data_IF_154781360682
#
_entry.id   IF_154781360682
#
_cell.length_a   1.000
_cell.length_b   1.000
_cell.length_c   1.000
_cell.angle_alpha   90.00
_cell.angle_beta   90.00
_cell.angle_gamma   90.00
#
_symmetry.space_group_name_H-M   'P 1'
#
loop_
_entity.id
_entity.type
_entity.pdbx_description
1 polymer ?
#
# COMPACT_ATOMS: atom_id res chain seq x y z
N UNK A 1 -18.73 -9.67 -9.55
CA UNK A 1 -17.19 -9.90 -9.65
C UNK A 1 -16.37 -8.31 -9.74
N UNK A 2 -15.51 -8.45 -8.78
CA UNK A 2 -14.78 -7.23 -8.65
C UNK A 2 -13.54 -6.77 -10.24
N UNK A 3 -12.86 -5.73 -10.30
CA UNK A 3 -12.39 -5.58 -11.44
C UNK A 3 -11.20 -4.46 -11.04
N UNK A 4 -10.28 -4.73 -10.77
CA UNK A 4 -9.06 -3.88 -10.44
C UNK A 4 -8.56 -3.37 -11.88
N UNK A 5 -7.70 -1.98 -11.63
CA UNK A 5 -7.39 -1.43 -12.68
C UNK A 5 -6.15 -0.82 -12.20
N UNK A 6 -5.11 -1.33 -12.81
CA UNK A 6 -3.31 -0.29 -12.54
C UNK A 6 -2.76 -1.40 -12.46
N UNK A 7 -1.32 -0.83 -12.72
CA UNK A 7 -0.19 -1.81 -12.92
C UNK A 7 0.62 -2.16 -11.36
N UNK A 8 0.65 -3.66 -11.17
CA UNK A 8 1.26 -4.52 -10.36
C UNK A 8 2.15 -3.53 -9.36
N UNK A 9 3.47 -2.65 -10.25
CA UNK A 9 4.28 -1.69 -9.62
C UNK A 9 3.91 -0.52 -8.86
N UNK A 10 2.47 -0.21 -9.03
CA UNK A 10 1.79 0.49 -8.19
C UNK A 10 1.19 0.09 -6.77
N UNK A 11 0.48 1.27 -6.29
CA UNK A 11 -0.37 0.96 -5.26
C UNK A 11 -1.68 0.14 -5.42
N UNK A 12 -1.78 -0.55 -6.82
CA UNK A 12 -2.69 -1.47 -7.22
C UNK A 12 -2.55 -2.63 -6.65
N UNK A 13 -1.00 -2.97 -6.15
CA UNK A 13 -0.30 -4.18 -5.53
C UNK A 13 -1.00 -4.60 -4.29
N UNK A 14 -1.70 -2.99 -3.43
CA UNK A 14 -2.16 -3.57 -2.40
C UNK A 14 -3.53 -3.95 -2.45
N UNK A 15 -4.53 -3.75 -3.50
CA UNK A 15 -5.67 -4.13 -3.32
C UNK A 15 -5.37 -5.44 -4.49
N UNK A 16 -4.89 -5.96 -4.97
CA UNK A 16 -4.64 -7.15 -5.66
C UNK A 16 -4.83 -8.04 -4.41
N UNK A 17 -3.38 -7.90 -3.66
CA UNK A 17 -3.11 -8.46 -2.42
C UNK A 17 -3.91 -8.69 -1.26
N UNK A 18 -4.95 -7.53 -1.15
CA UNK A 18 -6.04 -7.80 0.13
C UNK A 18 -6.80 -8.77 -0.72
N UNK A 19 -7.60 -8.86 -1.58
CA UNK A 19 -8.44 -9.55 -2.53
C UNK A 19 -7.95 -10.94 -2.46
N UNK A 20 -6.26 -11.64 -2.83
CA UNK A 20 -6.00 -12.66 -2.41
C UNK A 20 -5.47 -13.14 -1.07
N UNK A 21 -5.95 -12.08 -0.34
CA UNK A 21 -5.50 -12.33 1.40
C UNK A 21 -7.19 -13.09 2.14
N UNK A 22 -8.13 -12.49 1.12
CA UNK A 22 -9.55 -12.68 1.42
C UNK A 22 -10.17 -13.71 0.86
N UNK A 23 -9.66 -14.20 -0.48
CA UNK A 23 -9.79 -15.44 -1.13
C UNK A 23 -10.92 -15.00 -2.02
N UNK A 24 -10.97 -13.79 -2.90
CA UNK A 24 -12.25 -13.17 -3.69
C UNK A 24 -11.27 -13.30 -5.31
N UNK A 25 -12.66 -14.01 -5.95
CA UNK A 25 -12.14 -13.66 -7.35
C UNK A 25 -12.52 -12.47 -7.84
N UNK A 26 -11.35 -12.06 -8.81
CA UNK A 26 -11.37 -10.87 -9.20
C UNK A 26 -10.60 -10.95 -10.95
N UNK A 27 -11.06 -9.85 -11.39
CA UNK A 27 -10.40 -9.53 -12.81
C UNK A 27 -9.42 -8.38 -12.72
N UNK A 28 -7.91 -8.81 -13.44
CA UNK A 28 -7.18 -7.68 -12.84
C UNK A 28 -6.73 -6.74 -14.66
N UNK A 29 -6.77 -5.46 -14.58
CA UNK A 29 -6.64 -5.04 -15.80
C UNK A 29 -4.52 -4.12 -15.39
N UNK A 30 -3.99 -4.22 -16.24
CA UNK A 30 -2.90 -3.84 -15.64
C UNK A 30 -2.85 -2.67 -16.64
N UNK A 31 -3.17 -1.17 -16.72
CA UNK A 31 -3.53 0.29 -16.78
C UNK A 31 -2.56 0.66 -16.24
N UNK A 32 -1.75 1.90 -16.88
CA UNK A 32 -0.42 2.80 -16.82
C UNK A 32 -1.35 4.20 -16.24
N UNK A 33 -0.75 4.10 -14.90
CA UNK A 33 -1.29 5.77 -14.31
C UNK A 33 -1.58 6.65 -15.71
N UNK A 34 -2.49 7.21 -15.75
CA UNK A 34 -2.40 8.67 -16.81
C UNK A 34 -3.03 8.37 -18.27
N UNK A 35 -2.97 6.47 -18.48
CA UNK A 35 -3.93 6.37 -19.68
C UNK A 35 -4.95 7.06 -19.71
N UNK A 36 -5.80 6.94 -20.84
CA UNK A 36 -6.90 7.55 -21.29
C UNK A 36 -8.15 6.47 -20.57
N UNK A 37 -7.75 5.50 -20.33
CA UNK A 37 -8.71 4.11 -19.66
C UNK A 37 -8.75 4.51 -18.31
N UNK A 38 -7.81 4.80 -17.71
CA UNK A 38 -7.28 5.20 -16.11
C UNK A 38 -8.34 6.34 -16.15
N UNK A 39 -8.09 7.54 -16.72
CA UNK A 39 -8.72 8.51 -16.59
C UNK A 39 -10.45 8.87 -16.96
N UNK A 40 -10.88 7.68 -17.91
CA UNK A 40 -12.54 7.43 -17.78
C UNK A 40 -12.92 7.26 -16.68
N UNK A 41 -12.14 6.52 -15.77
CA UNK A 41 -12.94 5.36 -14.25
C UNK A 41 -12.06 6.30 -13.45
N UNK A 42 -11.39 7.51 -13.51
CA UNK A 42 -10.88 8.15 -12.48
C UNK A 42 -10.07 9.26 -13.04
N UNK A 43 -10.81 10.22 -13.07
CA UNK A 43 -9.94 11.89 -13.36
C UNK A 43 -8.97 12.32 -13.15
N UNK A 44 -8.30 11.71 -12.01
CA UNK A 44 -6.91 12.04 -11.65
C UNK A 44 -5.89 11.39 -12.41
N UNK A 45 -6.27 10.40 -13.36
CA UNK A 45 -5.58 9.09 -13.76
C UNK A 45 -4.41 8.86 -13.07
N UNK A 46 -5.03 8.64 -11.48
CA UNK A 46 -4.11 7.92 -10.86
C UNK A 46 -5.29 6.46 -10.38
N UNK A 47 -4.05 5.29 -10.20
CA UNK A 47 -4.46 3.97 -9.66
C UNK A 47 -4.15 3.58 -8.70
N UNK A 48 -4.39 2.14 -7.82
CA UNK A 48 -5.65 1.95 -8.34
C UNK A 48 -6.94 2.48 -8.51
N UNK A 49 -7.80 1.72 -9.29
CA UNK A 49 -9.16 1.78 -9.73
C UNK A 49 -10.11 0.99 -9.06
N UNK A 50 -11.06 0.10 -8.31
CA UNK A 50 -11.64 -0.85 -8.08
C UNK A 50 -13.31 -0.54 -8.83
N UNK A 51 -13.52 -1.44 -9.21
CA UNK A 51 -14.88 -1.61 -9.39
C UNK A 51 -15.70 -2.35 -9.01
N UNK A 52 -17.43 -2.48 -8.39
CA UNK A 52 -17.65 -3.04 -7.71
C UNK A 52 -19.15 -3.21 -8.57
N UNK A 53 -19.45 -3.95 -8.93
CA UNK A 53 -20.41 -3.80 -10.11
C UNK A 53 -20.20 -2.55 -11.19
N UNK A 54 -21.09 -1.53 -11.11
CA UNK A 54 -21.30 -0.28 -11.71
C UNK A 54 -20.40 0.72 -10.83
N UNK A 55 -20.24 0.85 -9.21
CA UNK A 55 -19.49 1.64 -8.49
C UNK A 55 -17.78 1.78 -8.34
N UNK A 56 -17.63 3.10 -8.89
CA UNK A 56 -15.95 3.11 -9.07
C UNK A 56 -15.35 3.91 -7.48
N UNK A 57 -14.53 2.96 -7.39
CA UNK A 57 -13.82 3.35 -6.36
C UNK A 57 -12.04 3.71 -6.61
N UNK A 58 -11.40 4.52 -5.98
CA UNK A 58 -10.45 4.78 -5.71
C UNK A 58 -9.52 5.40 -4.58
N UNK A 59 -8.13 5.41 -4.65
CA UNK A 59 -7.49 5.19 -3.29
C UNK A 59 -7.12 3.75 -2.61
N UNK A 60 -6.30 3.84 -2.51
CA UNK A 60 -5.73 2.14 -2.26
C UNK A 60 -6.34 1.77 -0.81
N UNK A 61 -5.58 2.52 0.05
CA UNK A 61 -6.31 2.74 1.06
C UNK A 61 -7.36 2.83 1.56
N UNK A 62 -8.60 3.51 0.52
CA UNK A 62 -9.91 3.21 0.50
C UNK A 62 -10.54 1.80 0.64
N UNK A 63 -9.66 1.63 -0.62
CA UNK A 63 -10.32 -0.06 -1.66
C UNK A 63 -10.70 -0.40 -0.48
N UNK A 64 -8.97 -1.37 0.38
CA UNK A 64 -8.97 -2.43 0.85
C UNK A 64 -9.69 -2.06 2.32
N UNK A 65 -9.49 -0.97 2.90
CA UNK A 65 -10.62 -0.77 4.08
C UNK A 65 -11.95 -0.78 3.56
N UNK A 66 -12.61 -0.84 2.40
CA UNK A 66 -13.71 -1.00 2.03
C UNK A 66 -13.98 -2.80 2.21
N UNK A 67 -13.02 -3.24 1.00
CA UNK A 67 -13.29 -4.62 1.08
C UNK A 67 -12.84 -5.54 2.86
N UNK A 68 -11.93 -4.80 3.24
CA UNK A 68 -12.09 -5.47 4.52
C UNK A 68 -13.52 -5.33 5.09
N UNK A 69 -13.84 -4.68 5.34
CA UNK A 69 -15.40 -4.41 5.68
C UNK A 69 -16.55 -5.28 5.34
N UNK A 70 -16.18 -4.88 3.72
CA UNK A 70 -17.54 -5.82 3.17
C UNK A 70 -17.91 -7.00 3.28
N UNK A 71 -15.97 -7.83 4.12
CA UNK A 71 -16.11 -9.11 3.88
C UNK A 71 -15.40 -9.84 5.34
N UNK A 72 -15.38 -8.75 5.99
CA UNK A 72 -14.98 -8.90 7.90
C UNK A 72 -13.78 -9.44 7.42
N UNK A 73 -12.93 -9.63 6.68
CA UNK A 73 -11.52 -9.39 6.91
C UNK A 73 -10.51 -8.73 6.79
N UNK A 74 -9.37 -9.23 7.81
CA UNK A 74 -8.19 -8.07 8.03
C UNK A 74 -8.34 -6.55 8.82
N UNK A 75 -9.53 -6.79 9.20
CA UNK A 75 -10.20 -5.22 10.14
C UNK A 75 -10.89 -5.74 11.06
N UNK A 76 -10.68 -4.61 12.58
CA UNK A 76 -11.57 -5.00 13.47
C UNK A 76 -12.68 -4.73 12.97
N UNK A 77 -14.06 -4.72 13.64
CA UNK A 77 -15.40 -4.41 13.48
C UNK A 77 -15.44 -2.93 13.74
N UNK A 78 -16.35 -2.57 12.79
CA UNK A 78 -16.67 -0.81 12.83
C UNK A 78 -17.21 -0.60 14.27
N UNK A 79 -16.72 0.47 14.72
CA UNK A 79 -16.74 1.43 15.69
C UNK A 79 -16.25 0.80 17.08
N UNK A 80 -15.66 -0.21 16.74
CA UNK A 80 -14.49 -0.58 17.93
C UNK A 80 -13.11 -0.02 17.91
N UNK A 81 -12.80 0.33 19.31
CA UNK A 81 -11.30 1.12 19.42
C UNK A 81 -10.06 0.47 18.89
N UNK A 82 -10.31 -0.56 18.21
CA UNK A 82 -9.01 -1.39 17.93
C UNK A 82 -9.12 -0.99 16.24
N UNK A 83 -10.64 -0.97 15.97
CA UNK A 83 -10.67 -0.46 14.27
C UNK A 83 -9.93 1.19 14.93
N UNK A 84 -10.56 1.84 15.14
CA UNK A 84 -10.02 2.89 15.52
C UNK A 84 -7.94 3.70 15.44
N UNK A 85 -7.93 2.59 16.49
CA UNK A 85 -6.41 2.02 16.15
C UNK A 85 -5.78 1.43 15.27
N UNK A 86 -6.60 0.92 14.17
CA UNK A 86 -5.99 -0.11 13.21
C UNK A 86 -6.05 1.54 11.74
N UNK A 87 -7.23 2.08 12.37
CA UNK A 87 -7.06 3.63 10.82
C UNK A 87 -6.07 4.44 11.51
N UNK A 88 -5.91 4.70 13.20
CA UNK A 88 -4.71 5.55 12.80
C UNK A 88 -3.94 5.26 12.58
N UNK A 89 -3.09 3.73 12.99
CA UNK A 89 -1.72 2.86 11.89
C UNK A 89 -1.60 3.21 10.29
N UNK A 90 -3.01 3.27 10.09
CA UNK A 90 -3.23 3.40 8.52
C UNK A 90 -2.82 4.66 7.83
N UNK A 91 -3.42 5.85 8.67
CA UNK A 91 -3.16 7.07 8.31
C UNK A 91 -1.86 7.54 8.89
N UNK A 92 -1.16 7.35 9.88
CA UNK A 92 0.24 7.10 10.03
C UNK A 92 1.16 6.71 9.18
N UNK A 93 0.90 5.17 8.39
CA UNK A 93 1.90 4.87 7.46
C UNK A 93 1.61 5.51 6.10
N UNK A 94 0.70 6.18 5.66
CA UNK A 94 -0.24 7.02 4.79
C UNK A 94 0.84 8.48 4.36
N UNK A 95 1.18 9.20 5.86
CA UNK A 95 1.85 10.19 6.16
C UNK A 95 3.27 10.27 6.27
N UNK A 96 3.66 9.35 7.06
CA UNK A 96 5.12 9.07 7.72
C UNK A 96 5.83 8.67 6.81
N UNK A 97 4.84 7.48 6.22
CA UNK A 97 6.30 6.19 5.37
C UNK A 97 5.40 6.15 4.23
N UNK A 98 4.58 6.17 3.30
CA UNK A 98 4.29 6.26 1.91
C UNK A 98 4.39 7.61 1.31
N UNK A 99 4.13 8.74 2.16
CA UNK A 99 4.23 9.96 1.47
C UNK A 99 5.72 10.57 1.44
N UNK A 100 6.66 10.08 2.31
CA UNK A 100 8.41 10.13 1.76
C UNK A 100 8.29 9.31 0.63
N UNK A 101 8.23 8.27 0.31
CA UNK A 101 8.50 7.88 -1.02
C UNK A 101 7.81 8.37 -2.08
N UNK A 102 6.52 8.76 -2.07
CA UNK A 102 5.31 9.67 -3.06
C UNK A 102 6.36 10.89 -3.40
N UNK A 103 6.47 11.78 -2.27
CA UNK A 103 7.46 12.78 -2.41
C UNK A 103 8.73 12.89 -3.06
N UNK A 104 9.38 11.70 -2.64
CA UNK A 104 10.34 11.29 -3.76
C UNK A 104 10.56 11.12 -4.98
N UNK A 105 9.91 9.97 -5.46
CA UNK A 105 9.14 9.86 -7.04
C UNK A 105 8.28 11.15 -7.42
N UNK A 106 7.64 11.60 -6.96
CA UNK A 106 7.27 13.32 -7.59
C UNK A 106 8.49 14.22 -8.07
N UNK A 107 9.71 14.18 -7.15
CA UNK A 107 10.59 15.19 -7.80
C UNK A 107 11.83 14.04 -8.29
N UNK A 108 11.24 13.00 -8.63
CA UNK A 108 11.84 11.94 -9.77
C UNK A 108 11.61 11.95 -11.15
N UNK A 109 11.19 11.77 -11.29
CA UNK A 109 9.95 11.09 -12.65
C UNK A 109 8.64 11.76 -12.67
N UNK A 110 7.65 12.05 -11.54
CA UNK A 110 6.20 12.51 -11.63
C UNK A 110 5.83 14.18 -11.88
N UNK A 111 6.67 15.26 -11.09
CA UNK A 111 6.16 15.77 -11.71
C UNK A 111 6.93 16.68 -13.07
N UNK A 112 6.55 17.60 -13.99
CA UNK A 112 7.22 17.99 -14.63
C UNK A 112 8.42 18.51 -14.13
N UNK A 113 9.92 18.60 -15.31
CA UNK A 113 11.01 18.82 -14.59
C UNK A 113 11.65 19.82 -14.26
N UNK A 114 11.31 21.11 -14.92
CA UNK A 114 11.05 22.48 -14.14
C UNK A 114 10.61 22.60 -13.02
N UNK A 115 10.01 21.48 -12.92
CA UNK A 115 9.23 21.64 -10.92
C UNK A 115 9.77 20.74 -9.95
N UNK A 116 10.74 19.96 -10.53
CA UNK A 116 11.34 19.02 -9.66
C UNK A 116 12.29 19.53 -8.88
N UNK A 117 12.76 19.35 -7.80
CA UNK A 117 13.58 19.41 -6.59
C UNK A 117 14.08 18.67 -5.71
N UNK A 118 15.54 18.26 -6.26
CA UNK A 118 15.91 16.94 -5.73
C UNK A 118 16.52 17.20 -4.59
N UNK A 119 16.80 17.90 -4.51
CA UNK A 119 16.93 18.66 -3.08
C UNK A 119 16.16 18.04 -1.29
N UNK A 120 15.28 17.82 -2.26
CA UNK A 120 14.19 17.12 -1.07
C UNK A 120 14.44 16.10 -0.99
N UNK A 121 14.96 15.41 -1.12
CA UNK A 121 15.38 13.81 -1.40
C UNK A 121 15.86 13.29 0.32
N UNK A 122 17.18 13.90 0.48
CA UNK A 122 18.24 13.41 1.66
C UNK A 122 16.71 13.43 3.09
N UNK A 123 16.29 14.78 3.26
CA UNK A 123 15.00 14.40 4.21
C UNK A 123 14.40 13.60 4.66
N UNK A 124 13.58 13.47 3.36
CA UNK A 124 12.71 12.23 3.18
C UNK A 124 13.19 10.78 3.02
N UNK A 125 14.66 10.22 3.28
CA UNK A 125 14.96 9.53 3.43
C UNK A 125 15.33 9.60 4.93
N UNK A 126 15.79 10.73 5.26
CA UNK A 126 16.09 10.72 6.76
C UNK A 126 14.45 10.45 7.47
N UNK A 127 13.92 11.16 7.73
CA UNK A 127 12.54 11.20 7.57
C UNK A 127 11.53 9.83 8.04
N UNK A 128 11.88 8.84 6.42
CA UNK A 128 11.29 7.34 6.80
C UNK A 128 11.68 6.37 7.38
N UNK A 129 13.31 7.16 7.63
CA UNK A 129 14.11 6.20 8.62
C UNK A 129 13.85 5.79 9.60
N UNK A 130 13.19 7.33 10.56
CA UNK A 130 13.60 7.49 11.56
C UNK A 130 11.72 7.41 11.74
N UNK A 131 10.64 7.14 10.68
CA UNK A 131 9.47 7.30 11.28
C UNK A 131 9.39 5.54 11.12
N UNK A 132 9.87 4.87 10.51
CA UNK A 132 10.40 3.28 10.37
C UNK A 132 10.76 2.76 11.79
N UNK A 133 12.12 3.60 12.10
CA UNK A 133 12.34 2.90 13.50
C UNK A 133 11.06 2.88 14.93
N UNK A 134 10.21 4.22 14.06
CA UNK A 134 8.71 4.26 15.69
C UNK A 134 8.58 3.39 15.46
N UNK A 135 7.96 3.29 14.19
CA UNK A 135 6.81 1.96 14.20
C UNK A 135 7.47 0.51 14.15
N UNK A 136 8.60 -0.09 14.34
CA UNK A 136 9.39 -0.71 14.79
C UNK A 136 9.04 -1.09 15.95
N UNK A 137 9.58 0.12 16.76
CA UNK A 137 9.53 0.38 17.91
C UNK A 137 8.87 -0.06 18.66
N UNK A 138 7.13 0.64 18.26
CA UNK A 138 5.94 0.29 18.99
C UNK A 138 5.34 -1.03 18.69
N UNK A 139 6.29 -1.34 17.59
CA UNK A 139 4.96 -2.77 17.20
C UNK A 139 5.56 -3.66 18.30
N UNK A 140 4.11 -4.84 18.73
CA UNK A 140 4.18 -5.53 20.04
C UNK A 140 4.14 -6.64 20.01
N UNK A 141 3.72 -7.39 18.56
CA UNK A 141 3.38 -8.70 17.96
C UNK A 141 4.01 -8.92 16.48
N UNK A 142 3.76 -10.05 16.46
CA UNK A 142 4.10 -10.69 14.73
C UNK A 142 4.42 -9.82 13.62
N UNK A 143 2.83 -8.78 13.63
CA UNK A 143 2.42 -7.83 12.93
C UNK A 143 2.08 -6.71 13.85
N UNK A 144 1.97 -5.46 12.95
CA UNK A 144 1.68 -4.07 13.44
C UNK A 144 0.54 -4.32 14.51
N UNK A 145 -0.55 -4.75 14.18
CA UNK A 145 -1.69 -4.66 15.34
C UNK A 145 -1.45 -5.89 16.56
N UNK A 146 -0.64 -6.72 16.51
CA UNK A 146 -0.40 -7.71 17.22
C UNK A 146 -0.15 -9.48 16.27
N UNK A 147 -0.72 -10.36 17.01
CA UNK A 147 -0.18 -11.59 16.09
C UNK A 147 -0.63 -11.59 14.65
N UNK A 148 -2.08 -11.03 14.39
CA UNK A 148 -2.85 -11.62 13.04
C UNK A 148 -2.25 -10.36 12.54
N UNK A 149 -2.03 -10.89 11.00
CA UNK A 149 -2.16 -9.76 9.89
C UNK A 149 -3.32 -9.16 9.06
N UNK A 150 -3.43 -7.93 9.49
CA UNK A 150 -4.14 -7.22 9.26
C UNK A 150 -4.44 -6.28 8.29
N UNK A 151 -4.92 -5.04 7.86
CA UNK A 151 -4.80 -4.33 6.83
C UNK A 151 -3.59 -3.10 6.41
N UNK A 152 -3.28 -2.69 7.76
CA UNK A 152 -2.04 -2.04 7.76
C UNK A 152 -0.90 -2.88 7.22
N UNK A 153 -0.36 -3.69 7.55
CA UNK A 153 0.43 -4.16 6.99
C UNK A 153 0.91 -4.88 5.85
N UNK A 154 -0.71 -4.64 5.11
CA UNK A 154 -0.27 -4.52 3.83
C UNK A 154 0.48 -3.60 2.83
N UNK A 155 0.13 -1.90 3.76
CA UNK A 155 0.93 -0.88 3.41
C UNK A 155 1.71 -1.01 3.57
N UNK A 156 2.20 -1.19 4.66
CA UNK A 156 3.59 -1.22 5.17
C UNK A 156 4.32 -2.19 4.28
N UNK A 157 4.41 -3.15 4.32
CA UNK A 157 5.37 -3.95 3.81
C UNK A 157 4.88 -3.64 1.87
N UNK A 158 3.88 -3.24 1.53
CA UNK A 158 4.21 -2.65 0.07
C UNK A 158 5.23 -1.39 0.12
N UNK A 159 4.82 -1.02 1.46
CA UNK A 159 6.26 0.46 1.25
C UNK A 159 7.48 0.04 1.30
N UNK A 160 8.14 -1.12 2.30
CA UNK A 160 9.05 -1.59 2.25
C UNK A 160 9.85 -2.00 1.17
N UNK A 161 9.08 -2.67 0.65
CA UNK A 161 9.32 -3.74 -1.09
C UNK A 161 9.64 -2.00 -1.76
N UNK A 162 8.49 -0.82 -2.13
CA UNK A 162 8.80 -0.10 -2.61
C UNK A 162 10.25 0.86 -2.19
N UNK A 163 10.57 1.08 -1.07
CA UNK A 163 11.96 1.52 -0.61
C UNK A 163 12.92 1.01 -1.09
N UNK A 164 12.95 -0.63 -1.19
CA UNK A 164 13.74 -0.81 -1.55
C UNK A 164 14.07 -0.63 -3.06
N UNK A 165 13.41 -0.84 -3.86
CA UNK A 165 13.42 -0.69 -5.21
C UNK A 165 13.46 0.76 -5.65
N UNK A 166 13.47 2.37 -4.54
CA UNK A 166 13.78 3.31 -4.54
C UNK A 166 14.68 4.09 -4.13
N UNK A 167 15.61 2.91 -3.41
CA UNK A 167 17.30 3.49 -2.77
C UNK A 167 16.90 3.87 -1.38
N UNK A 168 16.16 3.47 -0.70
CA UNK A 168 16.00 4.33 0.34
C UNK A 168 16.69 3.70 1.57
N UNK A 169 16.93 3.70 2.77
CA UNK A 169 17.27 3.65 3.54
C UNK A 169 16.67 2.46 4.17
N UNK A 170 16.90 0.85 4.67
CA UNK A 170 16.61 0.15 5.01
C UNK A 170 17.68 -0.51 6.13
N UNK A 171 17.74 0.39 7.15
CA UNK A 171 19.09 0.06 8.11
C UNK A 171 18.38 -0.71 9.20
N UNK A 172 16.85 -1.25 9.52
CA UNK A 172 16.22 -1.14 10.83
C UNK A 172 16.02 -2.87 10.17
N UNK A 173 16.56 -3.57 10.80
CA UNK A 173 16.75 -5.25 10.85
C UNK A 173 15.13 -5.44 11.07
N UNK A 174 14.68 -5.26 12.23
CA UNK A 174 13.16 -5.25 12.33
C UNK A 174 11.89 -5.81 11.30
N UNK A 175 12.82 -4.17 11.06
CA UNK A 175 11.77 -3.64 9.23
C UNK A 175 11.46 -4.66 8.14
N UNK A 176 13.11 -4.90 8.15
CA UNK A 176 13.38 -5.99 6.86
C UNK A 176 13.05 -7.47 7.52
N UNK A 177 13.07 -7.61 8.27
CA UNK A 177 12.58 -9.38 8.44
C UNK A 177 10.86 -9.23 8.81
N UNK A 178 10.56 -8.31 8.80
CA UNK A 178 8.81 -7.76 8.86
C UNK A 178 8.58 -8.21 7.64
N UNK A 179 9.17 -7.17 6.98
CA UNK A 179 8.74 -6.99 5.16
C UNK A 179 8.77 -8.48 4.75
N UNK A 180 10.06 -9.47 4.88
CA UNK A 180 10.31 -10.71 4.51
C UNK A 180 8.90 -11.46 5.03
N UNK A 181 8.81 -11.53 6.00
CA UNK A 181 7.30 -12.07 7.07
C UNK A 181 6.31 -11.82 5.99
N UNK A 182 5.97 -10.89 5.86
CA UNK A 182 4.65 -10.62 5.22
C UNK A 182 4.56 -10.99 3.88
N UNK A 183 6.02 -10.47 2.96
CA UNK A 183 5.58 -11.42 1.72
C UNK A 183 5.89 -12.80 1.46
N UNK A 184 6.18 -13.44 2.47
CA UNK A 184 6.33 -14.88 2.17
C UNK A 184 5.04 -15.84 2.74
N UNK A 185 4.33 -14.90 2.88
CA UNK A 185 2.55 -15.61 3.08
C UNK A 185 1.87 -16.05 1.64
N UNK A 186 1.30 -16.95 1.88
CA UNK A 186 0.65 -17.96 1.10
C UNK A 186 -0.15 -17.02 -0.39
N UNK A 187 -0.87 -16.11 0.38
CA UNK A 187 -1.44 -14.86 -0.46
C UNK A 187 -0.64 -14.19 -1.68
N UNK A 188 0.20 -13.71 -0.73
CA UNK A 188 1.49 -12.75 -1.91
C UNK A 188 1.93 -13.53 -2.47
N UNK A 189 2.45 -14.89 -2.70
CA UNK A 189 2.99 -16.53 -3.21
C UNK A 189 2.36 -16.23 -4.40
N UNK A 190 1.12 -16.81 -4.64
CA UNK A 190 -0.07 -17.08 -5.50
C UNK A 190 -0.12 -15.85 -5.98
N UNK A 191 -0.14 -14.05 -5.70
CA UNK A 191 -0.25 -12.94 -6.04
C UNK A 191 1.03 -12.88 -7.32
N UNK A 192 2.45 -13.30 -6.41
CA UNK A 192 3.57 -13.32 -7.46
C UNK A 192 3.50 -14.07 -8.78
N UNK A 193 2.92 -15.02 -8.37
CA UNK A 193 2.61 -16.60 -9.31
C UNK A 193 1.58 -16.03 -10.78
N UNK A 194 0.69 -15.32 -10.29
CA UNK A 194 -0.13 -15.59 -10.96
C UNK A 194 0.33 -13.80 -11.76
N UNK A 195 1.35 -12.86 -11.83
CA UNK A 195 1.59 -12.06 -11.89
C UNK A 195 2.93 -12.03 -13.01
N UNK A 196 4.34 -13.18 -12.99
CA UNK A 196 4.92 -13.32 -13.68
C UNK A 196 4.63 -14.18 -14.93
#
# INVERSE_FOLDING_TARGET
MYKVFGIPQSRAFRVIWMLEEIEIEYEHFSLKPGSQEVKNLNRSGKVPVLMDGEEILSDSSAIISYLGDKHEKLCYPRGSIERARQDAMVFRIIDEVDMMLWGAARHSFILPENMRVAAIKPSLKWEFQKNIDNIMNERRGKFLMGEEFKLPDIILAHCGRWARSAKFPLENESFNEYINLCYDRPAVKRLIKRLS
#
